data_IF_989525916482
#
_entry.id   IF_989525916482
#
_cell.length_a   1.000
_cell.length_b   1.000
_cell.length_c   1.000
_cell.angle_alpha   90.00
_cell.angle_beta   90.00
_cell.angle_gamma   90.00
#
_symmetry.space_group_name_H-M   'P 1'
#
loop_
_entity.id
_entity.type
_entity.pdbx_description
1 polymer ?
#
# COMPACT_ATOMS: atom_id res chain seq x y z
N UNK A 1 -19.25 -7.55 -5.32
CA UNK A 1 -18.30 -5.94 -5.72
C UNK A 1 -16.92 -6.51 -5.89
N UNK A 2 -16.26 -6.00 -6.77
CA UNK A 2 -14.75 -6.48 -7.05
C UNK A 2 -14.06 -6.09 -5.28
N UNK A 3 -12.95 -6.99 -5.42
CA UNK A 3 -12.19 -6.55 -4.02
C UNK A 3 -11.38 -5.81 -4.43
N UNK A 4 -10.77 -5.38 -5.32
CA UNK A 4 -9.77 -3.98 -6.07
C UNK A 4 -10.57 -2.63 -5.59
N UNK A 5 -12.23 -2.31 -6.63
CA UNK A 5 -12.88 -1.38 -5.89
C UNK A 5 -12.66 -1.18 -4.86
N UNK A 6 -13.21 -2.28 -3.72
CA UNK A 6 -13.17 -1.77 -2.43
C UNK A 6 -11.95 -1.42 -1.82
N UNK A 7 -10.76 -1.81 -2.24
CA UNK A 7 -9.74 -1.38 -2.00
C UNK A 7 -9.50 -0.14 -2.77
N UNK A 8 -9.81 0.07 -3.61
CA UNK A 8 -9.44 1.51 -3.70
C UNK A 8 -10.41 2.52 -3.40
N UNK A 9 -11.52 2.20 -3.22
CA UNK A 9 -11.80 3.20 -2.26
C UNK A 9 -11.38 3.08 -1.09
N UNK A 10 -11.27 2.33 -0.22
CA UNK A 10 -10.72 2.37 1.02
C UNK A 10 -9.34 2.86 0.91
N UNK A 11 -8.49 2.95 0.19
CA UNK A 11 -7.52 4.01 -0.07
C UNK A 11 -7.71 5.42 0.04
N UNK A 12 -8.72 5.37 -0.77
CA UNK A 12 -8.92 6.86 -1.57
C UNK A 12 -9.93 7.70 0.23
N UNK A 13 -10.73 7.11 0.47
CA UNK A 13 -11.61 7.69 1.40
C UNK A 13 -11.03 7.36 2.71
N UNK A 14 -10.64 6.49 3.14
CA UNK A 14 -9.59 6.24 4.29
C UNK A 14 -8.75 5.23 4.42
N UNK A 15 -7.71 6.18 4.03
CA UNK A 15 -6.36 5.69 4.10
C UNK A 15 -5.69 5.10 5.16
N UNK A 16 -4.99 3.93 5.59
CA UNK A 16 -4.69 3.68 6.68
C UNK A 16 -3.52 4.84 7.76
N UNK A 17 -3.35 4.55 8.89
CA UNK A 17 -3.08 5.93 9.26
C UNK A 17 -1.17 5.56 9.56
N UNK A 18 -1.54 3.87 9.64
CA UNK A 18 0.34 3.45 9.55
C UNK A 18 0.28 2.37 8.93
N UNK A 19 1.93 2.38 8.29
CA UNK A 19 1.60 0.49 7.90
C UNK A 19 3.18 -0.44 8.76
N UNK A 20 2.82 -1.20 9.35
CA UNK A 20 3.76 -2.08 9.57
C UNK A 20 4.51 -1.09 10.95
N UNK A 21 3.54 -0.40 11.54
CA UNK A 21 3.61 0.11 13.11
C UNK A 21 4.43 1.63 12.64
N UNK A 22 4.99 2.30 11.54
CA UNK A 22 4.91 3.28 11.17
C UNK A 22 4.04 4.09 10.48
N UNK A 23 4.24 5.20 10.93
CA UNK A 23 3.07 6.74 10.41
C UNK A 23 3.15 6.91 9.10
N UNK A 24 1.95 6.80 8.67
CA UNK A 24 1.42 7.36 6.87
C UNK A 24 1.76 8.60 7.17
N UNK A 25 3.23 9.29 6.50
CA UNK A 25 3.13 11.01 6.38
C UNK A 25 2.26 11.59 5.39
N UNK A 26 2.13 11.06 4.26
CA UNK A 26 1.55 11.11 2.98
C UNK A 26 1.12 10.44 2.65
N UNK A 27 0.34 10.52 1.06
CA UNK A 27 -1.15 9.75 0.38
C UNK A 27 -0.23 10.30 -0.76
N UNK A 28 -0.24 9.71 -2.02
CA UNK A 28 0.05 10.41 -3.34
C UNK A 28 -1.01 8.96 -4.27
N UNK A 29 -1.90 9.67 -5.08
CA UNK A 29 -2.79 8.68 -5.95
C UNK A 29 -2.34 8.36 -7.54
N UNK A 30 -1.02 9.11 -7.40
CA UNK A 30 -1.05 9.66 -9.36
C UNK A 30 -0.92 7.97 -10.13
N UNK A 31 0.13 7.13 -9.45
CA UNK A 31 -0.24 6.05 -10.41
C UNK A 31 -0.36 5.17 -9.55
N UNK A 32 -1.10 4.69 -9.04
CA UNK A 32 -1.91 3.82 -7.62
C UNK A 32 -1.91 4.77 -6.84
N UNK A 33 -1.27 4.07 -5.53
CA UNK A 33 -1.83 4.84 -4.45
C UNK A 33 -0.19 4.38 -3.49
N UNK A 34 0.54 5.81 -3.34
CA UNK A 34 1.69 5.99 -2.77
C UNK A 34 1.62 5.96 -1.27
N UNK A 35 1.58 5.36 -0.46
CA UNK A 35 1.78 5.75 1.29
C UNK A 35 3.54 6.05 1.30
N UNK A 36 3.99 7.46 1.38
CA UNK A 36 5.15 7.72 2.33
C UNK A 36 4.97 7.59 3.92
N UNK A 37 6.45 7.08 4.19
CA UNK A 37 6.30 6.26 5.23
C UNK A 37 7.28 7.44 5.93
N UNK A 38 8.16 8.10 5.17
CA UNK A 38 9.56 8.64 5.68
C UNK A 38 10.55 8.59 4.60
N UNK A 39 11.76 9.33 4.55
CA UNK A 39 13.06 9.13 3.35
C UNK A 39 13.35 7.95 3.17
N UNK A 40 12.95 7.84 1.96
CA UNK A 40 13.24 6.32 1.48
C UNK A 40 12.68 5.28 1.95
N UNK A 41 11.23 5.34 2.43
CA UNK A 41 10.20 4.59 3.34
C UNK A 41 9.01 4.75 2.65
N UNK A 42 8.34 3.68 1.68
CA UNK A 42 7.37 4.28 0.76
C UNK A 42 6.53 2.93 0.70
N UNK A 43 5.17 2.78 0.27
CA UNK A 43 4.58 1.34 0.34
C UNK A 43 3.96 1.67 -1.16
N UNK A 44 3.80 1.41 -2.19
CA UNK A 44 2.73 1.71 -3.23
C UNK A 44 1.95 0.22 -3.38
N UNK A 45 0.61 0.33 -4.08
CA UNK A 45 -0.15 -0.52 -4.21
C UNK A 45 -0.70 0.02 -5.68
N UNK A 46 -0.44 -0.97 -6.58
CA UNK A 46 -0.54 -0.93 -7.91
C UNK A 46 -1.49 -1.71 -8.65
N UNK A 47 -3.02 -1.21 -9.17
CA UNK A 47 -3.77 -2.69 -9.70
C UNK A 47 -2.94 -2.30 -11.12
N UNK A 48 -3.16 -3.89 -11.74
CA UNK A 48 -2.83 -3.98 -13.53
C UNK A 48 -4.34 -3.28 -14.01
N UNK A 49 -3.81 -2.79 -15.31
CA UNK A 49 -5.25 -2.37 -15.89
C UNK A 49 -5.69 -3.36 -16.60
N UNK A 50 -5.10 -4.43 -16.97
CA UNK A 50 -5.35 -5.72 -17.72
C UNK A 50 -5.93 -6.76 -17.24
N UNK A 51 -5.44 -7.22 -15.73
CA UNK A 51 -5.40 -8.38 -15.12
C UNK A 51 -5.61 -7.72 -13.55
N UNK A 52 -6.34 -9.07 -13.43
CA UNK A 52 -6.87 -8.68 -11.66
C UNK A 52 -5.78 -8.96 -10.74
N UNK A 53 -4.42 -8.32 -11.05
CA UNK A 53 -3.53 -8.38 -10.51
C UNK A 53 -3.44 -7.25 -9.50
N UNK A 54 -2.98 -7.30 -8.33
CA UNK A 54 -2.05 -5.97 -7.34
C UNK A 54 -0.68 -6.26 -7.19
N UNK A 55 -0.29 -5.09 -7.38
CA UNK A 55 1.27 -5.40 -7.31
C UNK A 55 1.78 -4.50 -6.09
N UNK A 56 2.54 -4.89 -5.65
CA UNK A 56 3.10 -4.10 -4.52
C UNK A 56 4.57 -3.65 -4.61
N UNK A 57 4.81 -2.62 -3.99
CA UNK A 57 6.18 -2.12 -4.44
C UNK A 57 6.42 -1.31 -2.86
N UNK A 58 7.40 -1.42 -2.31
CA UNK A 58 8.40 -0.90 -1.21
C UNK A 58 9.25 -0.38 -1.01
N UNK A 59 10.23 0.26 -0.63
CA UNK A 59 11.50 0.77 -0.43
C UNK A 59 11.23 1.16 1.21
N UNK A 60 12.31 0.38 1.81
CA UNK A 60 12.58 1.06 3.62
C UNK A 60 14.25 0.92 3.62
N UNK A 61 14.39 0.69 5.05
CA UNK A 61 15.57 1.01 5.38
C UNK A 61 16.41 -0.20 5.13
N UNK A 62 15.57 -1.67 5.73
CA UNK A 62 17.00 -2.74 5.58
C UNK A 62 15.65 -3.65 4.92
N UNK A 63 16.12 -4.92 5.23
CA UNK A 63 15.07 -5.75 4.33
C UNK A 63 14.89 -6.11 5.42
N UNK A 64 14.68 -6.61 6.41
CA UNK A 64 13.66 -6.55 7.70
C UNK A 64 12.53 -5.38 7.39
N UNK A 65 12.74 -4.61 7.31
CA UNK A 65 11.06 -4.13 7.44
C UNK A 65 10.98 -3.54 6.05
N UNK A 66 11.61 -3.71 4.63
CA UNK A 66 10.81 -3.87 3.85
C UNK A 66 9.46 -5.50 4.19
N UNK A 67 10.23 -6.65 4.13
CA UNK A 67 9.41 -8.10 5.13
C UNK A 67 8.12 -7.40 5.17
N UNK A 68 8.43 -6.60 6.36
CA UNK A 68 7.33 -6.43 7.32
C UNK A 68 6.18 -5.38 6.56
N UNK A 69 6.38 -4.67 5.72
CA UNK A 69 5.91 -3.54 4.49
C UNK A 69 4.96 -4.71 4.09
N UNK A 70 5.56 -5.38 3.12
CA UNK A 70 4.99 -5.96 2.35
C UNK A 70 4.18 -7.03 2.70
N UNK A 71 4.50 -7.67 3.84
CA UNK A 71 3.59 -8.68 4.79
C UNK A 71 2.17 -7.86 5.08
N UNK A 72 2.81 -6.93 5.96
CA UNK A 72 1.26 -5.73 5.81
C UNK A 72 0.42 -5.31 5.07
N UNK A 73 1.43 -5.49 3.78
CA UNK A 73 0.44 -4.62 2.86
C UNK A 73 -0.29 -5.77 2.07
N UNK A 74 -0.16 -7.00 2.03
CA UNK A 74 -1.14 -8.24 1.57
C UNK A 74 -1.97 -8.51 2.80
N UNK A 75 -1.86 -8.90 3.82
CA UNK A 75 -2.93 -8.69 4.77
C UNK A 75 -4.14 -7.71 4.99
N UNK A 76 -3.49 -6.45 4.78
CA UNK A 76 -4.61 -5.21 4.37
C UNK A 76 -5.23 -5.57 3.18
N UNK A 77 -4.52 -5.90 1.96
CA UNK A 77 -5.43 -6.15 0.95
C UNK A 77 -6.31 -7.49 0.92
N UNK A 78 -6.05 -8.04 1.53
CA UNK A 78 -7.42 -9.15 1.31
C UNK A 78 -8.02 -9.35 2.43
N UNK A 79 -7.97 -8.35 3.63
CA UNK A 79 -9.05 -7.82 4.41
C UNK A 79 -9.53 -7.00 4.21
N UNK A 80 -9.53 -6.23 2.97
CA UNK A 80 -10.39 -5.60 2.20
C UNK A 80 -11.39 -6.03 1.31
#
# INVERSE_FOLDING_TARGET
MDARRRLETLLADAPPEEVAGTAVQSVISTDGIKLRLGPSHWLMLRFSGTEPLLRLYCEAPDAERVNAVLSWARRFAEAA
#
